data_IF_389326084180
#
_entry.id   IF_389326084180
#
_cell.length_a   1.000
_cell.length_b   1.000
_cell.length_c   1.000
_cell.angle_alpha   90.00
_cell.angle_beta   90.00
_cell.angle_gamma   90.00
#
_symmetry.space_group_name_H-M   'P 1'
#
loop_
_entity.id
_entity.type
_entity.pdbx_description
1 polymer ?
#
# COMPACT_ATOMS: atom_id res chain seq x y z
N UNK A 1 62.90 -0.47 4.41
CA UNK A 1 62.56 -0.85 2.77
C UNK A 1 61.15 -2.08 3.01
N UNK A 2 60.92 -2.36 4.45
CA UNK A 2 59.58 -3.14 3.98
C UNK A 2 58.42 -2.50 3.79
N UNK A 3 58.32 -1.35 4.04
CA UNK A 3 57.49 -0.06 4.09
C UNK A 3 56.59 -0.25 2.63
N UNK A 4 57.34 -0.35 1.61
CA UNK A 4 56.72 -0.05 0.18
C UNK A 4 56.07 -1.22 -0.41
N UNK A 5 56.38 -2.61 -0.09
CA UNK A 5 55.34 -3.41 -0.80
C UNK A 5 54.08 -3.81 -0.16
N UNK A 6 53.21 -2.99 1.09
CA UNK A 6 52.43 -2.91 1.04
C UNK A 6 51.06 -2.31 0.52
N UNK A 7 52.08 -0.96 0.26
CA UNK A 7 51.30 -0.37 -0.53
C UNK A 7 51.42 -0.83 -2.40
N UNK A 8 51.90 -1.07 -2.67
CA UNK A 8 51.82 -1.79 -4.01
C UNK A 8 50.65 -3.17 -3.69
N UNK A 9 50.83 -4.30 -2.79
CA UNK A 9 49.75 -4.72 -2.95
C UNK A 9 48.41 -4.10 -2.51
N UNK A 10 47.77 -3.11 -2.10
CA UNK A 10 46.97 -2.73 -1.96
C UNK A 10 46.32 -2.37 -2.92
N UNK A 11 47.19 -0.97 -3.53
CA UNK A 11 47.08 -0.70 -4.76
C UNK A 11 46.50 -1.43 -5.90
N UNK A 12 47.09 -2.84 -6.36
CA UNK A 12 46.90 -3.84 -6.88
C UNK A 12 45.55 -5.01 -6.74
N UNK A 13 45.33 -4.32 -5.37
CA UNK A 13 44.18 -5.25 -4.90
C UNK A 13 43.15 -3.93 -5.02
N UNK A 14 42.81 -2.75 -4.94
CA UNK A 14 42.06 -1.75 -5.23
C UNK A 14 41.84 -1.81 -7.00
N UNK A 15 42.87 -2.38 -7.84
CA UNK A 15 42.72 -2.25 -9.04
C UNK A 15 41.98 -3.08 -9.50
N UNK A 16 42.40 -4.52 -9.09
CA UNK A 16 41.45 -5.66 -9.37
C UNK A 16 39.96 -5.71 -9.03
N UNK A 17 39.29 -5.01 -8.02
CA UNK A 17 38.14 -4.64 -7.60
C UNK A 17 37.32 -3.57 -8.46
N UNK A 18 38.28 -2.81 -9.04
CA UNK A 18 37.87 -2.04 -10.47
C UNK A 18 37.56 -2.47 -11.01
N UNK A 19 38.28 -3.44 -11.59
CA UNK A 19 37.88 -4.27 -12.71
C UNK A 19 36.49 -5.09 -12.73
N UNK A 20 36.15 -5.50 -11.59
CA UNK A 20 35.23 -6.49 -11.24
C UNK A 20 33.88 -5.42 -11.25
N UNK A 21 33.52 -4.24 -10.71
CA UNK A 21 33.10 -3.68 -10.83
C UNK A 21 32.56 -3.10 -12.37
N UNK A 22 32.75 -3.18 -13.39
CA UNK A 22 31.94 -2.78 -14.40
C UNK A 22 30.45 -3.13 -14.25
N UNK A 23 29.96 -1.87 -13.80
CA UNK A 23 28.44 -1.67 -13.59
C UNK A 23 27.48 -2.57 -14.70
N UNK A 24 26.85 -3.42 -14.93
CA UNK A 24 25.54 -3.12 -16.35
C UNK A 24 25.21 -2.18 -15.96
N UNK A 25 25.08 -0.84 -16.25
CA UNK A 25 23.83 -0.12 -16.09
C UNK A 25 23.60 -0.93 -17.55
N UNK A 26 22.29 -1.23 -16.85
CA UNK A 26 20.87 -1.79 -17.61
C UNK A 26 21.01 -0.26 -18.98
N UNK A 27 21.62 -0.76 -20.22
CA UNK A 27 22.05 0.23 -21.22
C UNK A 27 19.92 0.64 -21.68
N UNK A 28 19.81 1.88 -21.37
CA UNK A 28 18.44 2.80 -21.83
C UNK A 28 18.24 2.24 -23.40
N UNK A 29 17.96 1.04 -23.91
CA UNK A 29 17.84 0.31 -24.87
C UNK A 29 16.87 1.14 -26.24
N UNK A 30 17.60 1.80 -26.65
CA UNK A 30 16.77 3.16 -27.50
C UNK A 30 16.15 1.74 -29.01
N UNK A 31 14.92 1.75 -29.42
CA UNK A 31 14.68 0.58 -30.12
C UNK A 31 15.37 0.97 -31.44
N UNK A 32 15.15 0.63 -31.77
CA UNK A 32 15.93 0.14 -33.71
C UNK A 32 14.93 -0.42 -34.51
N UNK A 33 13.87 -0.13 -34.89
CA UNK A 33 12.55 -0.94 -35.85
C UNK A 33 13.29 -0.50 -37.46
N UNK A 34 13.73 -1.98 -38.38
CA UNK A 34 13.50 -1.84 -39.38
C UNK A 34 12.33 -3.08 -39.94
N UNK A 35 11.92 -2.08 -40.86
CA UNK A 35 10.41 -2.87 -41.49
C UNK A 35 10.50 -3.26 -43.00
N UNK A 36 9.66 -4.96 -43.27
CA UNK A 36 9.69 -4.85 -44.35
C UNK A 36 8.80 -3.84 -45.23
N UNK A 37 9.42 -4.04 -46.51
CA UNK A 37 8.58 -3.43 -47.59
C UNK A 37 6.48 -3.95 -47.28
N UNK A 38 6.25 -2.75 -48.13
CA UNK A 38 5.10 -2.61 -47.67
C UNK A 38 4.62 -3.54 -48.48
N UNK A 39 2.95 -4.28 -48.19
CA UNK A 39 1.98 -4.89 -48.50
C UNK A 39 1.72 -4.40 -50.09
N UNK A 40 1.03 -5.55 -50.95
CA UNK A 40 0.12 -4.84 -51.93
C UNK A 40 -0.62 -4.13 -51.06
N UNK A 41 -1.64 -3.66 -52.09
CA UNK A 41 -2.70 -2.55 -51.44
C UNK A 41 -3.88 -3.34 -51.47
N UNK A 42 -4.66 -3.36 -50.48
CA UNK A 42 -5.47 -4.15 -50.27
C UNK A 42 -6.60 -3.63 -49.61
N UNK A 43 -8.07 -3.17 -50.12
CA UNK A 43 -8.55 -2.73 -49.78
C UNK A 43 -8.34 -1.26 -49.24
N UNK A 44 -7.61 -0.09 -50.09
CA UNK A 44 -7.20 1.02 -49.73
C UNK A 44 -6.10 0.91 -49.01
N UNK A 45 -5.64 0.23 -47.91
CA UNK A 45 -4.85 -0.28 -47.15
C UNK A 45 -3.44 -0.74 -47.51
N UNK A 46 -2.49 -0.59 -47.26
CA UNK A 46 -0.58 -1.46 -47.29
C UNK A 46 -0.12 -1.81 -45.89
N UNK A 47 0.45 -2.65 -45.48
CA UNK A 47 0.91 -2.86 -44.13
C UNK A 47 2.03 -3.53 -44.55
N UNK A 48 3.18 -3.14 -42.92
CA UNK A 48 4.40 -3.64 -43.28
C UNK A 48 4.57 -4.24 -41.96
N UNK A 49 5.55 -5.22 -41.22
CA UNK A 49 6.22 -5.49 -40.27
C UNK A 49 7.56 -4.76 -39.93
N UNK A 50 7.69 -4.11 -38.63
CA UNK A 50 8.69 -3.75 -37.95
C UNK A 50 8.98 -4.45 -36.87
N UNK A 51 10.40 -4.81 -37.53
CA UNK A 51 11.17 -5.50 -36.02
C UNK A 51 12.31 -4.99 -35.18
N UNK A 52 12.28 -4.82 -34.10
CA UNK A 52 13.24 -4.02 -32.91
C UNK A 52 14.92 -5.02 -33.01
N UNK A 53 15.60 -4.67 -34.09
CA UNK A 53 17.02 -5.52 -34.16
C UNK A 53 18.11 -5.30 -32.97
N UNK A 54 17.26 -4.42 -32.37
CA UNK A 54 18.56 -4.01 -30.70
C UNK A 54 18.33 -4.16 -29.44
N UNK A 55 17.13 -4.31 -29.34
CA UNK A 55 16.07 -4.23 -27.93
C UNK A 55 15.71 -5.61 -27.73
N UNK A 56 15.48 -6.37 -28.84
CA UNK A 56 13.98 -7.72 -28.35
C UNK A 56 13.16 -6.91 -28.66
N UNK A 57 12.61 -5.80 -28.64
CA UNK A 57 10.97 -5.46 -28.35
C UNK A 57 10.04 -6.31 -29.60
N UNK A 58 9.02 -6.23 -29.13
CA UNK A 58 7.87 -6.88 -29.86
C UNK A 58 7.53 -6.39 -31.19
N UNK A 59 7.32 -7.28 -32.16
CA UNK A 59 7.17 -6.64 -33.50
C UNK A 59 6.16 -5.81 -33.88
N UNK A 60 5.75 -4.87 -34.72
CA UNK A 60 4.48 -3.73 -34.43
C UNK A 60 4.30 -3.75 -36.30
N UNK A 61 3.34 -3.24 -36.36
CA UNK A 61 2.29 -3.58 -37.56
C UNK A 61 2.58 -1.92 -38.18
N UNK A 62 2.80 -1.44 -39.05
CA UNK A 62 2.34 -0.50 -39.39
C UNK A 62 1.70 -0.41 -40.99
N UNK A 63 0.45 0.76 -40.96
CA UNK A 63 -0.61 0.60 -42.24
C UNK A 63 -0.73 1.84 -42.45
N UNK A 64 -0.72 2.11 -43.73
CA UNK A 64 -0.51 2.92 -44.60
C UNK A 64 -1.99 3.35 -45.57
N UNK A 65 -2.24 4.41 -45.98
CA UNK A 65 -3.09 4.63 -46.79
C UNK A 65 -2.42 3.88 -48.59
N UNK A 66 -3.26 3.90 -49.33
CA UNK A 66 -2.87 3.94 -50.69
C UNK A 66 -3.91 4.08 -51.81
N UNK A 67 -3.71 4.82 -52.67
CA UNK A 67 -4.37 5.17 -53.41
C UNK A 67 -5.01 4.58 -54.11
N UNK A 68 -6.55 4.19 -53.90
CA UNK A 68 -7.81 3.78 -54.68
C UNK A 68 -8.37 3.96 -55.75
N UNK A 69 -7.91 4.65 -56.72
CA UNK A 69 -8.97 5.61 -57.86
C UNK A 69 -10.13 4.89 -57.62
N UNK A 70 -11.02 5.94 -57.31
CA UNK A 70 -12.45 6.31 -57.33
C UNK A 70 -13.02 6.73 -56.14
N UNK A 71 -11.95 5.79 -54.77
CA UNK A 71 -12.57 5.93 -53.44
C UNK A 71 -11.40 7.37 -52.66
N UNK A 72 -11.91 7.81 -51.84
CA UNK A 72 -11.05 8.67 -51.06
C UNK A 72 -11.98 9.07 -49.61
N UNK A 73 -10.83 7.93 -48.50
CA UNK A 73 -11.20 7.65 -47.11
C UNK A 73 -11.52 9.17 -46.26
N UNK A 74 -12.95 9.00 -45.63
CA UNK A 74 -13.18 10.21 -44.70
C UNK A 74 -13.10 9.21 -43.57
N UNK A 75 -11.70 9.32 -42.90
CA UNK A 75 -11.88 8.55 -41.60
C UNK A 75 -12.06 9.14 -40.41
N UNK A 76 -13.11 8.64 -39.15
CA UNK A 76 -13.07 8.84 -37.94
C UNK A 76 -13.26 7.55 -37.04
N UNK A 77 -12.07 8.58 -36.20
CA UNK A 77 -11.47 7.40 -35.26
C UNK A 77 -12.09 7.63 -33.89
N UNK A 78 -12.22 6.58 -32.69
CA UNK A 78 -12.06 6.65 -31.77
C UNK A 78 -11.53 7.50 -30.95
N UNK A 79 -11.74 7.91 -29.78
CA UNK A 79 -10.70 8.41 -28.34
C UNK A 79 -9.48 7.04 -28.56
N UNK A 80 -8.74 7.16 -28.02
CA UNK A 80 -7.32 6.48 -27.67
C UNK A 80 -7.89 5.45 -26.49
N UNK A 81 -7.90 4.59 -26.55
CA UNK A 81 -8.19 3.45 -25.20
C UNK A 81 -7.16 4.30 -24.14
N UNK A 82 -7.22 2.98 -23.31
CA UNK A 82 -6.11 3.09 -21.73
C UNK A 82 -4.71 2.55 -22.55
N UNK A 83 -3.66 3.21 -22.17
CA UNK A 83 -2.16 2.74 -21.97
C UNK A 83 -1.93 1.51 -21.65
N UNK A 84 -1.66 0.75 -22.36
CA UNK A 84 -1.56 -0.62 -21.60
C UNK A 84 0.47 -0.37 -21.67
N UNK A 85 0.86 -0.86 -20.61
CA UNK A 85 2.19 -0.56 -20.47
C UNK A 85 3.08 -1.86 -20.89
N UNK A 86 4.11 -1.96 -21.34
CA UNK A 86 4.90 -2.80 -21.58
C UNK A 86 6.47 -2.75 -21.15
N UNK A 87 6.89 -1.82 -20.48
CA UNK A 87 8.23 -1.06 -20.23
C UNK A 87 8.38 -1.78 -18.66
N UNK A 88 9.51 -2.19 -18.15
CA UNK A 88 9.96 -2.19 -16.58
C UNK A 88 10.44 -1.08 -15.99
N UNK A 89 9.93 -0.94 -15.04
CA UNK A 89 10.46 0.27 -14.49
C UNK A 89 11.55 0.38 -13.84
N UNK A 90 12.73 0.55 -14.68
CA UNK A 90 14.40 0.87 -13.90
C UNK A 90 14.43 1.96 -13.00
N UNK A 91 13.74 2.54 -12.84
CA UNK A 91 13.85 4.27 -12.48
C UNK A 91 12.96 4.09 -11.21
N UNK A 92 12.47 3.52 -10.20
CA UNK A 92 11.68 3.21 -9.35
C UNK A 92 12.93 4.27 -8.51
N UNK A 93 13.94 3.68 -7.95
CA UNK A 93 15.23 4.51 -7.28
C UNK A 93 15.11 6.29 -7.14
N UNK A 94 15.11 6.54 -8.12
CA UNK A 94 15.13 8.03 -8.20
C UNK A 94 13.56 8.55 -8.61
N UNK A 95 12.29 8.16 -7.95
CA UNK A 95 11.31 8.30 -7.66
C UNK A 95 10.34 9.36 -8.92
N UNK A 96 11.31 8.87 -10.15
CA UNK A 96 10.14 8.95 -12.12
C UNK A 96 10.09 7.84 -11.72
N UNK A 97 8.82 7.29 -12.10
CA UNK A 97 8.68 6.14 -12.75
C UNK A 97 7.71 6.82 -13.95
N UNK A 98 8.61 6.43 -15.18
CA UNK A 98 7.96 6.58 -16.26
C UNK A 98 7.31 4.71 -17.02
N UNK A 99 6.34 5.03 -17.43
CA UNK A 99 5.83 3.87 -18.21
C UNK A 99 5.33 3.75 -19.66
N UNK A 100 6.36 3.20 -20.40
CA UNK A 100 6.36 3.42 -22.10
C UNK A 100 5.34 1.95 -21.82
N UNK A 101 4.22 2.53 -23.33
CA UNK A 101 3.00 1.33 -23.25
C UNK A 101 2.21 1.71 -24.88
N UNK A 102 1.69 0.72 -25.25
CA UNK A 102 0.60 1.34 -26.54
C UNK A 102 -0.72 1.25 -26.12
N UNK A 103 -1.40 1.89 -26.84
CA UNK A 103 -2.79 2.35 -27.01
C UNK A 103 -3.45 2.08 -28.21
N UNK A 104 -5.01 1.72 -28.11
CA UNK A 104 -5.16 1.41 -29.51
C UNK A 104 -6.69 2.40 -29.47
N UNK A 105 -7.00 2.66 -30.83
CA UNK A 105 -8.41 3.16 -31.05
C UNK A 105 -8.87 2.68 -32.34
N UNK A 106 -10.46 2.51 -32.40
CA UNK A 106 -10.59 2.06 -33.73
C UNK A 106 -11.15 2.83 -34.69
N UNK A 107 -10.75 2.82 -36.10
CA UNK A 107 -10.86 3.80 -37.32
C UNK A 107 -12.02 3.32 -37.78
N UNK A 108 -12.87 3.89 -38.53
CA UNK A 108 -13.57 3.85 -39.45
C UNK A 108 -14.05 4.75 -40.41
N UNK A 109 -14.59 4.04 -41.76
CA UNK A 109 -14.58 5.34 -43.03
C UNK A 109 -15.84 5.52 -43.22
N UNK A 110 -15.95 6.55 -43.12
CA UNK A 110 -17.77 6.88 -43.08
C UNK A 110 -17.86 6.80 -44.74
N UNK A 111 -16.96 6.76 -45.61
CA UNK A 111 -17.20 5.90 -47.05
C UNK A 111 -17.17 4.66 -46.97
N UNK A 112 -16.15 4.32 -46.63
CA UNK A 112 -16.26 2.64 -46.83
C UNK A 112 -15.22 2.16 -48.02
N UNK A 113 -14.43 3.19 -48.50
CA UNK A 113 -13.17 3.00 -49.21
C UNK A 113 -12.31 2.03 -48.58
N UNK A 114 -12.31 2.23 -46.89
CA UNK A 114 -11.20 1.22 -46.16
C UNK A 114 -12.32 0.30 -45.07
N UNK A 115 -11.85 -1.08 -45.14
CA UNK A 115 -12.49 -1.57 -43.80
C UNK A 115 -12.29 -0.91 -42.38
N UNK A 116 -13.19 -1.50 -41.53
CA UNK A 116 -12.80 -0.92 -39.98
C UNK A 116 -11.51 -1.68 -39.40
N UNK A 117 -10.48 -0.34 -38.87
CA UNK A 117 -9.02 -0.71 -38.52
C UNK A 117 -8.68 -0.31 -37.02
N UNK A 118 -8.22 -1.44 -36.40
CA UNK A 118 -7.59 -0.65 -34.97
C UNK A 118 -6.14 -0.28 -35.48
N UNK A 119 -6.02 1.06 -35.04
CA UNK A 119 -4.70 2.01 -35.06
C UNK A 119 -4.31 1.87 -33.83
N UNK A 120 -2.50 1.19 -33.88
CA UNK A 120 -2.29 1.47 -32.66
C UNK A 120 -1.16 2.38 -32.42
N UNK A 121 -0.85 3.37 -30.95
CA UNK A 121 -0.27 3.86 -31.08
C UNK A 121 0.76 4.17 -30.04
N UNK A 122 1.96 4.89 -30.00
CA UNK A 122 2.50 5.24 -28.42
C UNK A 122 2.20 5.90 -27.31
N UNK A 123 2.03 5.46 -26.12
CA UNK A 123 2.02 6.29 -24.94
C UNK A 123 2.98 6.52 -23.77
N UNK A 124 3.22 7.49 -23.16
CA UNK A 124 4.32 7.79 -22.21
C UNK A 124 3.66 8.40 -21.16
N UNK A 125 3.94 7.75 -20.23
CA UNK A 125 2.79 8.23 -18.58
C UNK A 125 4.40 8.14 -17.70
N UNK A 126 4.09 9.49 -17.10
CA UNK A 126 5.37 9.57 -15.96
C UNK A 126 4.79 10.08 -15.06
N UNK A 127 4.92 9.34 -13.36
CA UNK A 127 3.96 9.70 -12.10
C UNK A 127 5.36 9.57 -11.43
N UNK A 128 5.47 11.26 -10.83
CA UNK A 128 6.23 12.15 -10.14
C UNK A 128 5.92 11.26 -8.64
N UNK A 129 6.71 10.49 -8.26
CA UNK A 129 6.60 10.77 -6.88
C UNK A 129 7.69 11.77 -5.92
N UNK A 130 6.93 12.16 -4.99
CA UNK A 130 7.37 12.71 -3.69
C UNK A 130 8.07 11.75 -2.68
N UNK A 131 9.40 12.08 -2.34
CA UNK A 131 10.23 10.92 -1.40
C UNK A 131 10.32 12.00 -0.32
N UNK A 132 10.01 11.86 1.24
CA UNK A 132 10.32 12.60 2.02
C UNK A 132 10.68 11.82 3.07
N UNK A 133 11.53 11.91 3.67
CA UNK A 133 12.13 11.70 5.20
C UNK A 133 11.02 11.53 6.23
N UNK A 134 10.70 10.69 7.17
CA UNK A 134 9.65 10.49 8.33
C UNK A 134 10.11 10.00 9.18
N UNK A 135 10.33 10.35 10.40
CA UNK A 135 10.45 9.86 11.54
C UNK A 135 9.43 9.27 12.18
N UNK A 136 8.57 8.00 12.32
CA UNK A 136 7.67 7.65 13.15
C UNK A 136 7.76 6.11 13.96
N UNK A 137 7.46 6.44 15.13
CA UNK A 137 7.65 5.13 16.16
C UNK A 137 9.48 5.28 16.54
N UNK A 138 10.07 6.39 16.56
CA UNK A 138 11.48 6.83 16.71
C UNK A 138 11.90 5.93 15.88
N UNK A 139 12.12 5.52 14.51
CA UNK A 139 12.21 4.66 13.62
C UNK A 139 12.32 6.00 12.22
N UNK A 140 13.16 6.44 11.89
CA UNK A 140 13.76 7.05 10.52
C UNK A 140 13.20 5.89 9.24
N UNK A 141 11.92 6.67 8.66
CA UNK A 141 11.90 5.94 6.73
C UNK A 141 12.12 7.20 5.67
N UNK A 142 12.10 6.37 4.63
CA UNK A 142 11.58 7.55 3.45
C UNK A 142 10.48 6.97 2.63
N UNK A 143 9.51 7.99 3.12
CA UNK A 143 8.13 7.76 2.33
C UNK A 143 8.03 8.33 1.13
N UNK A 144 7.00 7.38 0.41
CA UNK A 144 6.65 7.59 -0.36
C UNK A 144 5.10 8.23 -0.69
N UNK A 145 5.11 8.98 -1.21
CA UNK A 145 3.92 10.40 -1.15
C UNK A 145 3.17 10.46 -2.54
N UNK A 146 2.25 10.38 -2.78
CA UNK A 146 1.21 10.87 -3.72
C UNK A 146 0.74 12.47 -3.94
N UNK A 147 1.75 13.35 -4.78
CA UNK A 147 1.73 14.65 -4.81
C UNK A 147 0.38 15.01 -4.82
N UNK A 148 -0.88 14.43 -5.43
CA UNK A 148 -1.90 14.56 -5.82
C UNK A 148 -2.94 14.22 -4.60
N UNK A 149 -3.26 12.95 -4.00
CA UNK A 149 -4.03 12.73 -3.12
C UNK A 149 -3.15 13.32 -1.73
N UNK A 150 -2.00 13.48 -1.44
CA UNK A 150 -0.76 13.82 -0.46
C UNK A 150 -0.93 12.37 0.91
N UNK A 151 -1.26 11.46 -0.22
CA UNK A 151 -1.09 10.32 0.80
C UNK A 151 0.32 9.20 0.66
N UNK A 152 0.62 8.75 2.49
CA UNK A 152 1.41 7.85 2.04
C UNK A 152 1.23 6.60 1.13
N UNK A 153 1.76 6.14 0.43
CA UNK A 153 1.76 4.49 -0.54
C UNK A 153 2.44 3.97 0.04
N UNK A 154 3.67 4.29 0.22
CA UNK A 154 5.28 3.21 0.96
C UNK A 154 6.04 3.90 1.72
N UNK A 155 6.62 3.04 2.59
CA UNK A 155 7.80 3.51 2.88
C UNK A 155 8.70 2.76 3.24
N UNK A 156 10.21 3.27 3.05
CA UNK A 156 11.63 1.91 3.02
C UNK A 156 11.93 2.56 4.39
N UNK A 157 11.82 1.56 5.50
CA UNK A 157 12.73 1.82 6.81
C UNK A 157 14.75 1.88 6.11
N UNK A 158 14.86 3.57 6.92
CA UNK A 158 16.03 4.02 6.45
C UNK A 158 17.23 3.35 7.47
N UNK A 159 17.19 2.48 8.34
CA UNK A 159 18.17 2.04 9.48
C UNK A 159 18.30 0.58 9.34
N UNK A 160 17.22 -0.24 8.48
CA UNK A 160 17.61 -1.75 7.87
C UNK A 160 18.16 -1.31 6.71
N UNK A 161 18.14 -0.36 6.05
CA UNK A 161 18.75 0.05 4.35
C UNK A 161 20.12 -0.19 4.97
N UNK A 162 20.32 0.28 6.19
CA UNK A 162 21.93 0.91 6.25
C UNK A 162 22.74 -0.57 6.37
N UNK A 163 21.97 -1.67 7.01
CA UNK A 163 22.43 -2.64 7.31
C UNK A 163 22.05 -3.84 5.76
N UNK A 164 22.15 -2.75 4.66
CA UNK A 164 22.37 -3.86 3.23
C UNK A 164 20.57 -4.32 3.68
N UNK A 165 19.02 -4.08 4.23
CA UNK A 165 18.07 -4.97 4.37
C UNK A 165 17.53 -3.88 3.74
N UNK A 166 16.74 -4.39 2.69
CA UNK A 166 15.39 -3.95 1.75
C UNK A 166 14.02 -4.17 2.95
N UNK A 167 13.46 -3.31 3.63
CA UNK A 167 12.19 -3.90 4.13
C UNK A 167 11.48 -2.30 3.67
N UNK A 168 10.52 -3.00 2.68
CA UNK A 168 9.44 -2.11 1.91
C UNK A 168 8.20 -2.48 2.84
N UNK A 169 7.26 -1.20 3.13
CA UNK A 169 6.07 -1.32 3.55
C UNK A 169 5.21 -0.25 2.78
N UNK A 170 4.06 -1.26 2.15
CA UNK A 170 2.99 -0.72 1.97
C UNK A 170 1.96 -0.04 2.96
N UNK A 171 1.22 1.38 3.02
CA UNK A 171 0.69 1.70 3.82
C UNK A 171 -0.55 2.10 2.81
N UNK A 172 -1.82 0.86 3.94
CA UNK A 172 -2.81 0.84 3.17
C UNK A 172 -3.76 1.69 4.43
N UNK A 173 -4.00 3.10 4.59
CA UNK A 173 -4.74 4.44 5.47
C UNK A 173 -3.59 4.69 6.69
N UNK A 174 -4.39 5.54 7.29
CA UNK A 174 -3.54 6.43 8.81
C UNK A 174 -3.14 4.80 9.96
N UNK A 175 -2.03 4.25 9.80
CA UNK A 175 -1.73 3.85 11.08
C UNK A 175 -1.56 4.76 12.23
N UNK A 176 -2.66 4.67 12.61
CA UNK A 176 -2.72 5.56 13.81
C UNK A 176 -2.19 4.91 15.02
N UNK A 177 -1.21 3.93 14.92
CA UNK A 177 -0.22 3.11 16.23
C UNK A 177 1.00 2.38 15.56
N UNK A 178 1.74 2.95 16.44
CA UNK A 178 3.41 2.09 16.29
C UNK A 178 2.79 0.39 16.70
N UNK A 179 3.65 -0.62 15.83
CA UNK A 179 3.07 -2.24 15.62
C UNK A 179 3.90 -2.45 17.36
N UNK A 180 4.17 -1.50 18.13
CA UNK A 180 4.93 -1.77 19.68
C UNK A 180 4.03 -1.26 20.58
N UNK A 181 3.06 -0.70 20.08
CA UNK A 181 1.39 -0.74 21.27
C UNK A 181 0.28 -1.85 20.75
N UNK A 182 1.26 -3.17 20.80
CA UNK A 182 0.61 -4.52 20.57
C UNK A 182 1.17 -5.62 20.73
N UNK A 183 2.29 -5.22 21.67
CA UNK A 183 3.16 -5.92 22.00
C UNK A 183 3.37 -6.79 22.87
N UNK A 184 1.93 -6.59 24.01
CA UNK A 184 2.33 -6.96 25.26
C UNK A 184 3.17 -6.66 26.08
N UNK A 185 4.09 -5.47 25.93
CA UNK A 185 5.34 -4.73 26.61
C UNK A 185 5.38 -3.45 26.73
N UNK A 186 5.21 -3.46 27.70
CA UNK A 186 5.96 -1.92 27.95
C UNK A 186 6.61 -1.02 27.86
N UNK A 187 6.62 -0.53 26.70
CA UNK A 187 7.54 0.00 25.95
C UNK A 187 7.49 1.38 25.42
N UNK A 188 8.47 2.26 25.04
CA UNK A 188 8.21 3.14 23.64
C UNK A 188 7.60 4.34 24.40
N UNK A 189 7.42 4.71 25.73
CA UNK A 189 6.63 6.01 25.77
C UNK A 189 5.31 5.34 26.35
N UNK A 190 4.90 4.02 26.51
CA UNK A 190 3.20 3.72 27.06
C UNK A 190 3.36 4.14 28.74
N UNK A 191 2.16 4.55 28.87
CA UNK A 191 1.56 4.97 30.26
C UNK A 191 1.19 3.28 31.42
N UNK A 192 0.94 2.06 30.56
CA UNK A 192 0.49 0.81 30.91
C UNK A 192 0.57 -0.23 29.31
N UNK A 193 0.66 -1.08 29.57
CA UNK A 193 1.06 -2.26 28.68
C UNK A 193 0.03 -1.56 27.58
N UNK A 194 0.69 -1.90 25.99
CA UNK A 194 -0.24 -1.18 24.63
C UNK A 194 -1.15 0.13 24.98
N UNK A 195 -0.88 0.87 25.62
CA UNK A 195 -1.41 1.63 25.87
C UNK A 195 -0.97 2.97 26.36
N UNK A 196 -1.15 4.45 25.88
CA UNK A 196 -0.90 5.53 26.31
C UNK A 196 0.33 6.18 26.14
N UNK A 197 0.66 7.49 26.02
CA UNK A 197 1.93 8.43 25.02
C UNK A 197 1.40 8.31 23.62
N UNK A 198 2.30 7.87 22.67
CA UNK A 198 2.14 7.69 21.41
C UNK A 198 1.07 6.27 20.98
N UNK A 199 0.65 6.05 21.58
CA UNK A 199 -0.46 4.56 21.56
C UNK A 199 -1.74 4.92 22.58
N UNK A 200 -2.72 4.14 22.15
CA UNK A 200 -3.73 4.42 22.07
C UNK A 200 -3.96 4.98 23.79
N UNK A 201 -5.13 5.96 23.64
CA UNK A 201 -5.17 6.17 25.63
C UNK A 201 -5.59 5.17 26.00
N UNK A 202 -4.88 4.99 27.49
CA UNK A 202 -5.18 3.54 28.31
C UNK A 202 -6.74 4.24 28.22
N UNK A 203 -7.92 2.89 28.46
CA UNK A 203 -9.20 2.39 28.54
C UNK A 203 -9.24 2.20 30.22
N UNK A 204 -9.73 3.56 30.52
CA UNK A 204 -9.70 3.55 32.33
C UNK A 204 -10.84 2.21 32.56
N UNK A 205 -9.97 1.34 33.38
CA UNK A 205 -10.65 0.07 33.78
C UNK A 205 -11.59 0.57 34.13
N UNK A 206 -13.30 -0.02 33.71
CA UNK A 206 -15.11 0.03 34.18
C UNK A 206 -14.49 -0.23 35.49
N UNK A 207 -13.95 0.18 36.62
CA UNK A 207 -13.83 -0.76 37.92
C UNK A 207 -15.28 -0.04 39.07
N UNK A 208 -16.01 1.11 37.89
CA UNK A 208 -17.75 0.91 38.40
C UNK A 208 -18.14 -0.10 38.22
N UNK A 209 -18.32 -0.98 37.06
CA UNK A 209 -18.96 -1.97 36.87
C UNK A 209 -18.62 -3.07 38.47
N UNK A 210 -17.80 -3.30 38.52
CA UNK A 210 -17.38 -4.43 39.98
C UNK A 210 -17.75 -3.16 41.20
N UNK A 211 -18.03 -2.19 41.37
CA UNK A 211 -18.53 -1.72 42.29
C UNK A 211 -19.65 -1.16 42.57
N UNK A 212 -20.23 -1.30 41.53
CA UNK A 212 -21.90 -1.35 41.66
C UNK A 212 -22.52 -2.64 41.80
N UNK A 213 -21.76 -3.98 41.41
CA UNK A 213 -21.94 -5.23 41.56
C UNK A 213 -22.04 -5.62 43.02
N UNK A 214 -20.68 -4.65 43.60
CA UNK A 214 -20.17 -5.03 45.00
C UNK A 214 -21.73 -4.22 45.69
N UNK A 215 -21.45 -2.80 45.55
CA UNK A 215 -23.05 -2.22 46.23
C UNK A 215 -24.45 -2.61 46.05
N UNK A 216 -24.45 -3.40 44.98
CA UNK A 216 -26.16 -4.12 44.28
C UNK A 216 -26.21 -5.39 45.67
N UNK A 217 -24.68 -6.13 45.46
CA UNK A 217 -25.20 -6.76 46.83
C UNK A 217 -25.40 -6.90 48.17
N UNK A 218 -24.77 -5.89 48.38
CA UNK A 218 -24.47 -5.17 49.72
C UNK A 218 -26.16 -5.00 50.37
N UNK A 219 -26.59 -3.89 49.25
CA UNK A 219 -27.64 -3.13 49.68
C UNK A 219 -28.81 -4.63 49.40
N UNK A 220 -28.71 -5.64 48.40
CA UNK A 220 -29.51 -6.79 48.39
C UNK A 220 -29.64 -7.25 50.02
N UNK A 221 -28.31 -7.74 50.81
CA UNK A 221 -27.68 -8.96 51.71
C UNK A 221 -28.72 -7.53 52.99
N UNK A 222 -28.24 -6.13 52.89
CA UNK A 222 -29.33 -5.54 53.63
C UNK A 222 -30.85 -5.29 54.08
N UNK A 223 -31.49 -5.51 52.87
CA UNK A 223 -32.63 -5.55 52.95
C UNK A 223 -33.28 -6.95 52.99
N UNK A 224 -32.59 -7.80 52.92
CA UNK A 224 -33.14 -9.61 53.25
C UNK A 224 -32.37 -9.48 54.56
N UNK A 225 -31.70 -8.76 55.65
CA UNK A 225 -31.17 -8.81 56.75
C UNK A 225 -32.74 -8.16 57.41
N UNK A 226 -33.08 -6.71 57.16
CA UNK A 226 -34.13 -6.07 57.51
C UNK A 226 -35.40 -6.83 57.74
N UNK A 227 -35.65 -7.44 56.05
CA UNK A 227 -37.06 -8.54 56.09
C UNK A 227 -36.97 -9.50 57.15
N UNK A 228 -35.84 -9.97 57.36
CA UNK A 228 -35.64 -11.24 58.44
C UNK A 228 -35.79 -10.83 59.80
N UNK A 229 -35.35 -9.83 60.20
CA UNK A 229 -35.50 -8.90 61.35
C UNK A 229 -36.64 -8.44 61.69
N UNK A 230 -37.26 -8.04 60.84
CA UNK A 230 -38.74 -7.88 61.09
C UNK A 230 -39.94 -9.41 60.91
N UNK A 231 -39.79 -10.42 60.34
CA UNK A 231 -40.34 -11.42 60.59
C UNK A 231 -40.03 -11.84 62.06
N UNK A 232 -38.74 -11.43 62.45
CA UNK A 232 -38.37 -11.99 63.69
C UNK A 232 -39.09 -11.20 65.55
N UNK A 233 -39.09 -9.75 64.75
CA UNK A 233 -40.25 -9.01 65.87
C UNK A 233 -41.22 -9.21 66.02
N UNK A 234 -42.16 -9.70 64.51
CA UNK A 234 -43.65 -9.99 64.38
C UNK A 234 -44.35 -11.23 64.99
N UNK A 235 -43.10 -12.05 64.88
CA UNK A 235 -43.46 -13.62 65.62
C UNK A 235 -42.98 -13.43 66.92
N UNK A 236 -42.26 -12.46 67.82
CA UNK A 236 -42.00 -12.38 69.56
C UNK A 236 -43.30 -11.41 69.66
N UNK A 237 -44.16 -10.42 68.86
CA UNK A 237 -45.46 -9.57 69.23
C UNK A 237 -46.40 -10.63 69.01
N UNK A 238 -46.54 -11.96 68.23
CA UNK A 238 -47.47 -13.05 68.34
C UNK A 238 -47.39 -12.99 69.67
N UNK A 239 -46.41 -14.42 70.36
CA UNK A 239 -46.00 -14.79 71.08
C UNK A 239 -46.34 -14.30 72.75
N UNK A 240 -46.21 -12.65 72.58
CA UNK A 240 -46.32 -11.74 73.88
C UNK A 240 -47.98 -12.05 74.20
N UNK A 241 -48.90 -11.50 72.55
CA UNK A 241 -50.17 -11.76 72.96
C UNK A 241 -50.77 -12.93 73.04
N UNK A 242 -50.41 -13.71 72.95
CA UNK A 242 -50.80 -15.82 73.39
C UNK A 242 -50.84 -15.71 74.65
N UNK A 243 -49.46 -15.46 75.96
CA UNK A 243 -49.36 -15.32 76.65
C UNK A 243 -50.08 -14.48 77.67
N UNK A 244 -50.16 -13.63 77.29
CA UNK A 244 -51.37 -12.78 77.76
C UNK A 244 -52.89 -13.15 78.26
N UNK A 245 -53.28 -13.53 76.43
CA UNK A 245 -55.03 -14.22 76.95
C UNK A 245 -54.63 -15.76 77.49
N UNK A 246 -53.94 -16.45 77.99
CA UNK A 246 -53.58 -17.57 78.82
C UNK A 246 -53.75 -17.42 79.88
N UNK A 247 -53.01 -15.89 80.63
CA UNK A 247 -53.69 -15.37 81.99
C UNK A 247 -55.03 -15.27 82.56
N UNK A 248 -55.81 -14.63 82.02
CA UNK A 248 -56.86 -14.42 81.90
C UNK A 248 -57.90 -15.32 82.22
N UNK A 249 -57.46 -16.43 81.78
CA UNK A 249 -58.19 -18.03 81.76
C UNK A 249 -58.39 -18.61 83.26
N UNK A 250 -57.67 -18.13 83.96
CA UNK A 250 -56.75 -18.45 85.31
C UNK A 250 -57.52 -17.81 86.51
#
# INVERSE_FOLDING_TARGET
MKKNKTKVLLALVFFVIALVFRANAAADCFPQYECTSWSACEDGLQSRTCEDKKCGRREIVERSFCDKPGCKPKLECDKWGPCIYTEKTDSFIKGKVSFGGYRNRVCEDANSCVERFIQEGTCKESYNLELTEITECNENFLAVIDPTSQRKIARINLDSWKLKKLDLSFVQGEKEYCPSCYNVVKDSGEEKIDCGGDCRPCKKEQMFLLLISIISLWSLSALFSFLSIREVFLFKRKKTIFIKTNDKQR
#
